data_IF_962146891128
#
_entry.id   IF_962146891128
#
_cell.length_a   1.000
_cell.length_b   1.000
_cell.length_c   1.000
_cell.angle_alpha   90.00
_cell.angle_beta   90.00
_cell.angle_gamma   90.00
#
_symmetry.space_group_name_H-M   'P 1'
#
loop_
_entity.id
_entity.type
_entity.pdbx_description
1 polymer ?
#
# COMPACT_ATOMS: atom_id res chain seq x y z
N UNK A 1 3.39 37.19 9.91
CA UNK A 1 2.23 35.60 10.40
C UNK A 1 0.79 35.75 10.40
N UNK A 2 0.58 36.90 10.20
CA UNK A 2 -1.03 37.20 10.19
C UNK A 2 -1.39 36.77 8.55
N UNK A 3 -0.87 37.04 7.63
CA UNK A 3 -1.39 37.29 6.25
C UNK A 3 -0.86 35.51 5.90
N UNK A 4 -0.86 34.56 7.01
CA UNK A 4 -0.80 32.92 6.90
C UNK A 4 -2.01 32.48 6.99
N UNK A 5 -2.72 33.18 8.20
CA UNK A 5 -3.87 33.01 8.89
C UNK A 5 -4.99 33.30 8.29
N UNK A 6 -4.56 34.47 7.29
CA UNK A 6 -5.70 34.79 6.40
C UNK A 6 -5.78 34.15 5.49
N UNK A 7 -4.25 33.86 4.68
CA UNK A 7 -4.93 32.91 3.43
C UNK A 7 -5.76 31.30 4.27
N UNK A 8 -5.12 31.33 5.10
CA UNK A 8 -5.91 29.71 5.37
C UNK A 8 -7.60 29.56 5.50
N UNK A 9 -8.02 30.98 6.30
CA UNK A 9 -8.69 31.26 6.52
C UNK A 9 -9.75 31.40 5.35
N UNK A 10 -9.22 31.87 4.18
CA UNK A 10 -9.77 32.31 2.97
C UNK A 10 -10.06 31.02 1.87
N UNK A 11 -8.06 30.82 2.11
CA UNK A 11 -8.33 30.10 0.87
C UNK A 11 -9.21 28.08 1.04
N UNK A 12 -9.25 28.12 2.48
CA UNK A 12 -9.45 26.48 2.71
C UNK A 12 -11.41 26.38 2.71
N UNK A 13 -11.99 27.36 2.97
CA UNK A 13 -13.65 27.56 2.39
C UNK A 13 -13.89 27.70 0.96
N UNK A 14 -13.33 28.32 0.62
CA UNK A 14 -13.22 28.50 -0.64
C UNK A 14 -12.87 27.32 -1.95
N UNK A 15 -11.47 26.60 -1.21
CA UNK A 15 -11.55 25.36 -1.90
C UNK A 15 -12.70 24.26 -1.29
N UNK A 16 -12.94 24.61 -0.18
CA UNK A 16 -14.04 23.60 0.39
C UNK A 16 -15.80 23.63 -0.36
N UNK A 17 -15.72 24.67 -0.62
CA UNK A 17 -17.02 25.12 -2.25
C UNK A 17 -17.01 24.33 -3.16
N UNK A 18 -15.27 24.95 -3.68
CA UNK A 18 -15.21 24.26 -5.16
C UNK A 18 -15.36 22.78 -5.31
N UNK A 19 -15.04 22.48 -4.45
CA UNK A 19 -15.20 20.59 -3.99
C UNK A 19 -16.57 20.15 -3.87
N UNK A 20 -17.22 20.61 -2.82
CA UNK A 20 -18.35 20.64 -2.98
C UNK A 20 -19.01 20.32 -4.29
N UNK A 21 -19.08 21.07 -5.48
CA UNK A 21 -19.33 21.85 -6.22
C UNK A 21 -19.55 20.65 -7.36
N UNK A 22 -17.84 20.40 -7.63
CA UNK A 22 -17.38 19.38 -8.36
C UNK A 22 -17.91 18.08 -7.40
N UNK A 23 -18.06 17.60 -6.80
CA UNK A 23 -18.22 16.42 -5.48
C UNK A 23 -19.31 15.35 -6.07
N UNK A 24 -20.40 15.69 -6.63
CA UNK A 24 -21.52 14.64 -7.06
C UNK A 24 -20.69 14.40 -8.69
N UNK A 25 -20.36 15.36 -9.75
CA UNK A 25 -19.69 14.67 -10.96
C UNK A 25 -18.72 13.74 -10.76
N UNK A 26 -17.29 14.42 -10.28
CA UNK A 26 -16.19 13.05 -9.59
C UNK A 26 -16.94 11.67 -9.07
N UNK A 27 -17.81 11.82 -8.53
CA UNK A 27 -18.17 10.58 -7.54
C UNK A 27 -19.02 9.74 -8.38
N UNK A 28 -19.92 10.69 -9.15
CA UNK A 28 -20.92 9.61 -10.47
C UNK A 28 -19.59 8.72 -11.17
N UNK A 29 -18.71 9.81 -11.65
CA UNK A 29 -17.42 9.39 -12.60
C UNK A 29 -16.62 7.73 -12.13
N UNK A 30 -16.17 8.41 -10.88
CA UNK A 30 -15.59 7.54 -9.70
C UNK A 30 -16.46 5.82 -9.12
N UNK A 31 -17.48 6.10 -9.33
CA UNK A 31 -18.34 4.76 -8.95
C UNK A 31 -18.57 4.10 -9.93
N UNK A 32 -18.69 4.69 -11.43
CA UNK A 32 -19.07 4.00 -12.47
C UNK A 32 -17.53 3.26 -12.83
N UNK A 33 -16.71 3.86 -12.33
CA UNK A 33 -15.27 3.02 -12.76
C UNK A 33 -15.13 1.91 -11.70
N UNK A 34 -15.30 2.22 -10.61
CA UNK A 34 -15.09 1.26 -9.40
C UNK A 34 -16.19 -0.05 -9.72
N UNK A 35 -17.39 -0.10 -10.47
CA UNK A 35 -18.53 -0.99 -11.03
C UNK A 35 -17.78 -1.90 -11.69
N UNK A 36 -16.85 -1.32 -13.06
CA UNK A 36 -16.33 -1.41 -14.15
C UNK A 36 -14.97 -2.69 -13.64
N UNK A 37 -14.78 -2.02 -12.88
CA UNK A 37 -13.02 -2.85 -12.13
C UNK A 37 -13.96 -4.22 -11.02
N UNK A 38 -14.98 -3.88 -10.22
CA UNK A 38 -15.72 -4.63 -10.24
C UNK A 38 -16.06 -6.13 -10.83
N UNK A 39 -16.49 -6.05 -11.79
CA UNK A 39 -17.41 -6.68 -12.27
C UNK A 39 -16.21 -7.31 -13.71
N UNK A 40 -15.02 -6.25 -13.50
CA UNK A 40 -13.72 -7.19 -14.57
C UNK A 40 -12.77 -8.31 -13.70
N UNK A 41 -12.75 -7.83 -12.42
CA UNK A 41 -12.16 -8.63 -11.24
C UNK A 41 -12.81 -9.83 -11.13
N UNK A 42 -14.42 -10.10 -11.32
CA UNK A 42 -15.45 -11.22 -11.10
C UNK A 42 -14.91 -12.16 -12.76
N UNK A 43 -14.74 -11.71 -13.57
CA UNK A 43 -14.69 -12.54 -15.04
C UNK A 43 -13.38 -12.99 -15.11
N UNK A 44 -12.23 -11.69 -14.35
CA UNK A 44 -10.98 -12.23 -14.73
C UNK A 44 -10.19 -12.58 -13.75
N UNK A 45 -9.97 -12.64 -12.29
CA UNK A 45 -9.69 -12.65 -11.33
C UNK A 45 -8.06 -12.04 -11.19
N UNK A 46 -7.31 -13.54 -12.05
CA UNK A 46 -5.49 -13.70 -12.17
C UNK A 46 -5.08 -12.23 -13.05
N UNK A 47 -6.00 -12.02 -13.88
CA UNK A 47 -5.64 -10.98 -14.65
C UNK A 47 -5.66 -9.30 -14.07
N UNK A 48 -7.11 -9.35 -13.33
CA UNK A 48 -7.46 -7.99 -13.01
C UNK A 48 -6.33 -7.88 -11.51
N UNK A 49 -6.24 -9.26 -10.97
CA UNK A 49 -4.97 -9.20 -10.14
C UNK A 49 -4.34 -8.85 -10.13
N UNK A 50 -3.55 -9.06 -11.00
CA UNK A 50 -2.18 -8.75 -11.43
C UNK A 50 -1.95 -7.14 -11.59
N UNK A 51 -2.98 -6.55 -12.46
CA UNK A 51 -3.30 -5.12 -12.93
C UNK A 51 -3.42 -4.56 -11.80
N UNK A 52 -4.91 -4.84 -11.13
CA UNK A 52 -5.32 -3.53 -10.34
C UNK A 52 -4.12 -3.56 -8.98
N UNK A 53 -3.33 -4.74 -8.87
CA UNK A 53 -2.82 -4.84 -7.77
C UNK A 53 -1.25 -3.96 -7.98
N UNK A 54 -0.83 -3.65 -9.14
CA UNK A 54 0.33 -3.67 -9.69
C UNK A 54 -0.19 -1.98 -9.27
N UNK A 55 -1.40 -1.83 -10.42
CA UNK A 55 -2.16 -0.07 -10.22
C UNK A 55 -1.91 0.29 -8.95
N UNK A 56 -2.23 -0.35 -8.13
CA UNK A 56 -3.06 0.31 -6.97
C UNK A 56 -1.71 0.38 -5.87
N UNK A 57 -1.14 -0.04 -6.07
CA UNK A 57 0.54 -0.31 -5.52
C UNK A 57 1.64 1.01 -6.18
N UNK A 58 1.37 1.52 -7.23
CA UNK A 58 1.64 2.32 -7.85
C UNK A 58 0.98 4.07 -7.01
N UNK A 59 -0.16 3.78 -7.10
CA UNK A 59 -0.92 4.91 -6.62
C UNK A 59 -0.74 4.94 -4.89
N UNK A 60 -0.26 3.90 -3.85
CA UNK A 60 0.27 3.83 -2.80
C UNK A 60 1.25 4.45 -2.65
N UNK A 61 2.23 4.27 -3.31
CA UNK A 61 3.60 4.83 -3.23
C UNK A 61 3.47 6.01 -3.69
N UNK A 62 2.81 7.15 -4.45
CA UNK A 62 3.09 8.30 -5.17
C UNK A 62 2.41 9.09 -3.94
N UNK A 63 2.39 10.50 -4.48
CA UNK A 63 1.57 11.29 -3.29
C UNK A 63 0.75 11.46 -3.29
N UNK A 64 -0.28 10.37 -3.93
CA UNK A 64 -2.14 10.44 -3.66
C UNK A 64 -2.58 9.49 -3.10
N UNK A 65 -3.37 9.49 -1.95
CA UNK A 65 -3.76 8.78 -1.03
C UNK A 65 -4.71 7.80 -1.72
N UNK A 66 -4.35 6.57 -1.79
CA UNK A 66 -4.72 5.01 -1.83
C UNK A 66 -6.14 4.94 -1.56
N UNK A 67 -5.80 5.11 0.09
CA UNK A 67 -6.92 4.86 0.93
C UNK A 67 -8.51 5.93 0.63
N UNK A 68 -8.21 6.86 0.33
CA UNK A 68 -9.57 8.26 -0.38
C UNK A 68 -9.63 7.47 -1.66
N UNK A 69 -8.68 7.09 -2.59
CA UNK A 69 -9.19 6.62 -3.95
C UNK A 69 -9.92 5.62 -4.07
N UNK A 70 -9.70 4.53 -3.04
CA UNK A 70 -10.60 3.40 -3.06
C UNK A 70 -12.00 3.54 -2.34
N UNK A 71 -11.98 4.48 -1.33
CA UNK A 71 -13.24 4.80 -0.51
C UNK A 71 -14.19 5.33 -1.95
N UNK A 72 -13.63 6.11 -2.59
CA UNK A 72 -14.54 6.71 -3.57
C UNK A 72 -14.58 5.88 -4.65
N UNK A 73 -13.83 5.01 -5.40
CA UNK A 73 -14.14 4.15 -6.04
C UNK A 73 -15.45 3.21 -5.29
N UNK A 74 -15.70 3.09 -4.07
CA UNK A 74 -16.30 2.22 -3.40
C UNK A 74 -15.81 0.64 -3.52
N UNK A 75 -14.54 0.43 -3.76
CA UNK A 75 -14.69 -0.85 -3.82
C UNK A 75 -14.37 -1.53 -2.54
N UNK A 76 -15.35 -2.56 -2.74
CA UNK A 76 -15.65 -4.20 -1.76
C UNK A 76 -15.34 -5.37 -2.39
N UNK A 77 -15.44 -6.35 -1.98
CA UNK A 77 -15.06 -7.79 -1.67
C UNK A 77 -13.75 -8.05 -2.29
N UNK A 78 -13.87 -8.68 -3.71
CA UNK A 78 -12.53 -9.64 -4.28
C UNK A 78 -11.27 -8.18 -4.41
N UNK A 79 -12.20 -7.32 -5.21
CA UNK A 79 -10.86 -5.69 -5.75
C UNK A 79 -10.51 -5.33 -4.74
N UNK A 80 -11.09 -5.25 -3.61
CA UNK A 80 -10.55 -4.36 -2.24
C UNK A 80 -9.87 -4.98 -1.65
N UNK A 81 -10.40 -6.59 -1.87
CA UNK A 81 -8.65 -7.42 -1.12
C UNK A 81 -7.76 -7.60 -2.13
N UNK A 82 -7.66 -7.72 -3.04
CA UNK A 82 -6.66 -7.59 -4.14
C UNK A 82 -5.42 -5.98 -3.82
N UNK A 83 -6.55 -4.80 -3.94
CA UNK A 83 -5.86 -3.50 -3.39
C UNK A 83 -5.47 -3.32 -2.03
N UNK A 84 -6.07 -4.03 -0.66
CA UNK A 84 -5.27 -4.10 0.18
C UNK A 84 -4.13 -4.74 0.56
N UNK A 85 -3.76 -6.22 -0.14
CA UNK A 85 -2.72 -7.24 -0.03
C UNK A 85 -1.78 -6.75 -1.00
N UNK A 86 -1.97 -5.85 -2.29
CA UNK A 86 -0.56 -5.12 -3.03
C UNK A 86 -0.53 -3.90 -2.33
N UNK A 87 -0.92 -3.00 -1.40
CA UNK A 87 -0.38 -2.33 -0.69
C UNK A 87 0.36 -2.73 0.07
N UNK A 88 0.08 -3.91 0.92
CA UNK A 88 0.40 -4.31 1.88
C UNK A 88 2.18 -4.82 1.15
N UNK A 89 1.71 -6.06 0.52
CA UNK A 89 3.07 -6.94 0.31
C UNK A 89 4.08 -6.02 -1.19
N UNK A 90 3.61 -5.13 -1.75
CA UNK A 90 4.35 -3.99 -2.51
C UNK A 90 4.99 -2.99 -1.61
N UNK A 91 5.07 -3.33 -0.09
CA UNK A 91 5.09 -2.11 0.49
C UNK A 91 7.08 -2.95 1.21
N UNK A 92 7.12 -4.28 1.10
CA UNK A 92 8.33 -4.84 1.48
C UNK A 92 9.37 -4.29 -0.24
N UNK A 93 9.07 -4.35 -1.39
CA UNK A 93 9.16 -3.98 -2.84
C UNK A 93 9.87 -2.11 -2.53
N UNK A 94 9.14 -1.76 -1.91
CA UNK A 94 9.92 -0.11 -1.89
C UNK A 94 10.68 -0.97 -0.40
N UNK A 95 11.10 -1.21 0.47
CA UNK A 95 12.05 -1.23 1.57
C UNK A 95 13.55 -1.99 0.80
N UNK A 96 13.06 -3.19 0.15
CA UNK A 96 14.05 -3.93 -0.97
C UNK A 96 14.54 -2.59 -1.99
N UNK A 97 14.33 -1.80 -2.91
CA UNK A 97 14.35 -1.01 -3.74
C UNK A 97 15.52 0.19 -2.83
N UNK A 98 14.27 0.56 -1.46
CA UNK A 98 15.26 1.78 -0.90
C UNK A 98 16.89 1.32 -0.26
N UNK A 99 16.97 0.20 0.34
CA UNK A 99 17.69 -0.28 0.24
C UNK A 99 18.72 -0.66 -0.79
N UNK A 100 18.67 -1.68 -1.72
CA UNK A 100 19.38 -1.47 -2.72
C UNK A 100 20.23 -0.57 -3.12
N UNK A 101 19.12 0.53 -3.61
CA UNK A 101 19.69 1.72 -4.27
C UNK A 101 20.17 2.75 -3.00
N UNK A 102 20.39 2.69 -2.07
CA UNK A 102 20.83 3.14 -0.91
C UNK A 102 20.05 4.86 -1.05
N UNK A 103 18.68 4.48 -1.16
CA UNK A 103 17.65 5.83 -0.86
C UNK A 103 17.47 6.34 0.34
N UNK A 104 18.19 6.89 1.14
CA UNK A 104 18.23 8.06 2.61
C UNK A 104 18.70 6.58 3.59
N UNK A 105 18.76 7.50 4.72
CA UNK A 105 18.70 6.02 5.80
C UNK A 105 17.99 4.85 6.32
N UNK A 106 18.32 4.09 7.25
CA UNK A 106 17.87 3.03 7.45
C UNK A 106 16.24 3.27 8.69
N UNK A 107 16.39 4.28 8.79
CA UNK A 107 15.10 5.34 9.12
C UNK A 107 13.95 5.47 8.07
N UNK A 108 14.45 5.88 6.87
CA UNK A 108 14.01 5.94 5.74
C UNK A 108 13.48 5.28 4.81
N UNK A 109 14.20 4.13 4.91
CA UNK A 109 13.68 2.62 4.64
C UNK A 109 12.59 1.56 5.14
N UNK A 110 12.71 1.99 6.21
CA UNK A 110 11.61 1.56 7.76
C UNK A 110 9.83 2.76 7.26
N UNK A 111 10.40 3.41 7.03
CA UNK A 111 8.98 4.66 6.91
C UNK A 111 8.56 4.07 5.88
N UNK A 112 9.24 4.07 4.54
CA UNK A 112 8.82 3.71 3.56
C UNK A 112 7.75 2.75 3.55
N UNK A 113 8.66 1.49 4.23
CA UNK A 113 7.64 -0.01 4.29
C UNK A 113 6.26 0.21 4.77
N UNK A 114 6.33 1.03 5.76
CA UNK A 114 5.00 1.35 6.82
C UNK A 114 4.14 2.38 6.11
N UNK A 115 4.54 3.69 5.49
CA UNK A 115 3.99 5.01 5.21
C UNK A 115 5.12 5.48 4.10
N UNK A 116 4.48 4.59 2.84
CA UNK A 116 5.30 5.65 1.41
C UNK A 116 5.05 7.01 1.25
N UNK A 117 4.06 7.39 1.53
CA UNK A 117 3.52 8.96 1.61
C UNK A 117 4.85 9.91 2.62
N UNK A 118 4.93 9.36 3.52
CA UNK A 118 6.21 10.09 3.76
C UNK A 118 7.53 10.05 3.60
N UNK A 119 7.96 9.53 2.43
CA UNK A 119 8.90 9.41 2.02
C UNK A 119 8.84 9.88 0.78
N UNK A 120 7.76 10.82 0.45
CA UNK A 120 7.54 11.30 -1.14
C UNK A 120 8.18 12.17 -2.01
N UNK A 121 9.34 12.85 -1.22
CA UNK A 121 10.22 13.44 -1.43
C UNK A 121 11.47 12.58 -1.78
N UNK A 122 11.45 11.39 -1.65
CA UNK A 122 12.54 10.47 -2.38
C UNK A 122 11.91 10.32 -3.58
N UNK A 123 10.79 9.82 -3.22
CA UNK A 123 10.14 9.00 -4.36
C UNK A 123 10.26 9.80 -5.90
N UNK A 124 9.90 11.17 -5.35
CA UNK A 124 9.66 12.01 -6.56
C UNK A 124 11.11 11.80 -7.09
N UNK A 125 11.57 12.08 -6.40
CA UNK A 125 13.37 12.09 -7.06
C UNK A 125 13.55 11.07 -7.91
N UNK A 126 13.53 9.30 -8.21
CA UNK A 126 13.87 8.70 -8.59
C UNK A 126 12.47 7.97 -8.89
N UNK A 127 11.77 8.33 -9.61
CA UNK A 127 10.06 7.55 -9.78
C UNK A 127 10.19 6.16 -10.73
N UNK A 128 11.02 6.72 -11.94
CA UNK A 128 11.02 5.14 -12.81
C UNK A 128 11.16 3.79 -11.90
N UNK A 129 12.82 3.69 -11.39
CA UNK A 129 13.10 2.60 -10.71
C UNK A 129 11.74 1.99 -9.66
N UNK A 130 11.56 3.38 -8.77
CA UNK A 130 10.47 2.74 -7.67
C UNK A 130 9.04 2.68 -8.22
N UNK A 131 8.59 3.53 -9.12
CA UNK A 131 7.22 2.89 -9.94
C UNK A 131 7.13 1.33 -10.59
N UNK A 132 8.18 1.69 -11.31
CA UNK A 132 8.06 0.10 -12.53
C UNK A 132 8.26 -1.13 -11.27
N UNK A 133 9.38 -1.27 -10.01
CA UNK A 133 9.51 -2.54 -9.36
C UNK A 133 8.08 -2.55 -8.44
N UNK A 134 7.70 -1.55 -8.27
CA UNK A 134 6.22 -1.48 -7.16
C UNK A 134 5.35 -2.34 -8.26
N UNK A 135 4.65 -1.60 -9.30
CA UNK A 135 4.21 -2.41 -10.58
C UNK A 135 4.05 -3.95 -10.69
N UNK A 136 5.17 -4.15 -10.38
CA UNK A 136 5.56 -5.62 -10.60
C UNK A 136 5.10 -6.32 -9.05
N UNK A 137 5.91 -5.62 -8.24
CA UNK A 137 5.82 -6.29 -7.02
C UNK A 137 4.43 -6.25 -6.08
N UNK A 138 3.66 -4.98 -6.36
CA UNK A 138 1.90 -5.03 -6.71
C UNK A 138 1.41 -5.85 -6.79
N UNK A 139 1.72 -6.23 -8.47
CA UNK A 139 0.70 -7.01 -9.51
C UNK A 139 1.01 -9.00 -8.81
N UNK A 140 2.27 -8.58 -8.28
CA UNK A 140 2.33 -10.33 -7.90
C UNK A 140 1.61 -10.42 -6.49
N UNK A 141 1.51 -9.22 -5.61
CA UNK A 141 1.02 -10.00 -4.61
C UNK A 141 -0.61 -9.78 -4.70
N UNK A 142 -1.32 -8.70 -6.12
CA UNK A 142 -2.82 -8.90 -5.79
C UNK A 142 -2.84 -9.88 -6.78
N UNK A 143 -2.21 -10.31 -7.26
CA UNK A 143 -2.07 -11.93 -8.61
C UNK A 143 -2.71 -12.85 -7.10
N UNK A 144 -1.70 -12.88 -6.24
CA UNK A 144 -1.91 -14.18 -4.93
C UNK A 144 -2.89 -13.82 -4.40
N UNK A 145 -3.58 -12.62 -4.34
CA UNK A 145 -4.68 -12.28 -3.51
C UNK A 145 -5.61 -12.70 -4.07
N UNK A 146 -6.02 -12.43 -5.62
CA UNK A 146 -7.39 -13.22 -6.53
C UNK A 146 -7.09 -14.47 -5.83
N UNK A 147 -5.72 -15.14 -7.07
CA UNK A 147 -5.52 -17.01 -6.71
C UNK A 147 -6.18 -17.40 -5.36
N UNK A 148 -6.08 -16.83 -4.00
CA UNK A 148 -6.55 -17.07 -2.78
C UNK A 148 -8.08 -16.66 -2.09
N UNK A 149 -8.42 -15.96 -3.71
CA UNK A 149 -10.09 -15.61 -2.94
C UNK A 149 -9.97 -14.61 -2.35
N UNK A 150 -8.93 -13.68 -1.45
CA UNK A 150 -9.50 -12.78 -0.35
C UNK A 150 -10.16 -11.30 -0.66
N UNK A 151 -11.08 -11.62 0.07
CA UNK A 151 -12.08 -10.61 0.06
C UNK A 151 -12.06 -9.68 1.54
N UNK A 152 -12.36 -8.37 1.20
CA UNK A 152 -12.09 -7.14 2.44
C UNK A 152 -12.95 -6.90 1.28
N UNK A 153 -14.21 -6.03 2.49
CA UNK A 153 -15.86 -5.33 1.98
C UNK A 153 -15.52 -4.11 3.35
N UNK A 154 -14.27 -3.63 3.29
CA UNK A 154 -13.70 -2.65 4.25
C UNK A 154 -13.20 -1.33 3.03
N UNK A 155 -13.71 -0.65 2.72
CA UNK A 155 -13.63 0.34 1.34
C UNK A 155 -12.59 1.16 2.16
N UNK A 156 -11.63 2.24 1.68
CA UNK A 156 -10.27 2.84 1.93
C UNK A 156 -9.32 2.27 3.27
N UNK A 157 -9.31 0.92 3.27
CA UNK A 157 -7.94 0.15 3.51
C UNK A 157 -6.92 -0.27 2.78
N UNK A 158 -6.63 0.39 1.29
CA UNK A 158 -5.34 0.41 0.91
C UNK A 158 -4.07 1.03 1.13
N UNK A 159 -3.65 0.67 2.28
CA UNK A 159 -2.55 1.41 2.58
C UNK A 159 -1.44 0.22 3.41
N UNK A 160 -0.33 0.06 3.46
CA UNK A 160 0.59 -1.00 4.20
C UNK A 160 0.03 -2.02 5.27
N UNK A 161 0.06 -0.73 6.54
CA UNK A 161 -0.58 -1.02 7.44
C UNK A 161 -1.96 -1.34 7.74
N UNK A 162 -3.40 -0.87 7.25
CA UNK A 162 -5.16 -1.21 7.20
C UNK A 162 -4.56 -2.43 6.16
N UNK A 163 -4.22 -2.56 5.15
CA UNK A 163 -3.85 -3.58 4.06
C UNK A 163 -3.75 -4.66 4.84
N UNK A 164 -2.82 -4.99 5.88
CA UNK A 164 -2.50 -5.55 6.25
C UNK A 164 -3.22 -6.58 7.25
N UNK A 165 -3.84 -5.63 8.02
CA UNK A 165 -5.22 -5.49 9.10
C UNK A 165 -6.73 -6.62 8.23
N UNK A 166 -6.99 -5.69 7.83
CA UNK A 166 -8.48 -5.44 7.46
C UNK A 166 -8.87 -6.92 6.80
N UNK A 167 -8.20 -7.39 5.75
CA UNK A 167 -8.28 -8.79 5.39
C UNK A 167 -8.89 -10.00 6.28
N UNK A 168 -8.11 -9.80 7.14
CA UNK A 168 -8.03 -11.04 8.77
C UNK A 168 -10.26 -10.89 9.21
N UNK A 169 -10.14 -9.58 9.28
CA UNK A 169 -11.89 -9.71 9.12
C UNK A 169 -12.82 -9.95 8.80
N UNK A 170 -12.68 -10.61 7.16
CA UNK A 170 -13.08 -11.07 5.97
C UNK A 170 -13.11 -12.29 5.60
N UNK A 171 -11.70 -12.84 6.12
CA UNK A 171 -11.11 -14.69 5.77
C UNK A 171 -10.74 -15.18 6.93
N UNK A 172 -11.43 -15.36 7.70
CA UNK A 172 -11.16 -16.65 8.93
C UNK A 172 -11.20 -17.76 8.88
N UNK A 173 -12.28 -18.04 8.18
CA UNK A 173 -12.27 -19.41 7.35
C UNK A 173 -10.92 -19.67 6.39
N UNK A 174 -10.39 -19.69 5.71
CA UNK A 174 -9.00 -19.54 4.84
C UNK A 174 -8.12 -20.05 5.96
N UNK A 175 -7.74 -21.13 5.94
CA UNK A 175 -6.26 -21.75 6.23
C UNK A 175 -4.84 -21.41 5.67
N UNK A 176 -5.22 -20.86 4.21
CA UNK A 176 -3.95 -21.00 2.81
C UNK A 176 -4.05 -19.49 3.38
N UNK A 177 -4.81 -18.83 3.36
CA UNK A 177 -4.33 -17.28 3.76
C UNK A 177 -3.78 -17.33 5.16
N UNK A 178 -3.83 -17.67 6.13
CA UNK A 178 -2.82 -17.56 7.62
C UNK A 178 -1.60 -17.81 6.96
N UNK A 179 -1.70 -18.90 6.06
CA UNK A 179 -0.38 -19.53 5.87
C UNK A 179 0.33 -18.68 4.76
N UNK A 180 -0.08 -18.61 3.96
CA UNK A 180 0.63 -17.53 2.83
C UNK A 180 0.76 -16.47 3.71
N UNK A 181 0.05 -15.65 4.22
CA UNK A 181 0.40 -14.43 5.46
C UNK A 181 1.48 -14.31 6.10
N UNK A 182 1.64 -15.39 6.45
CA UNK A 182 2.60 -16.12 7.74
C UNK A 182 4.31 -16.21 6.94
N UNK A 183 3.96 -16.43 5.86
CA UNK A 183 5.24 -17.09 4.59
C UNK A 183 5.74 -15.27 4.82
N UNK A 184 4.62 -14.71 4.09
CA UNK A 184 5.39 -13.28 3.76
C UNK A 184 5.70 -12.39 4.90
N UNK A 185 5.34 -12.70 6.32
CA UNK A 185 6.03 -12.28 7.47
C UNK A 185 7.37 -12.66 7.23
N UNK A 186 7.60 -14.30 7.30
CA UNK A 186 8.88 -14.49 7.78
C UNK A 186 9.59 -14.08 6.35
N UNK A 187 9.29 -14.40 5.35
CA UNK A 187 10.04 -13.88 4.51
C UNK A 187 10.38 -12.75 4.51
N UNK A 188 9.96 -11.96 5.02
CA UNK A 188 10.33 -9.72 5.48
C UNK A 188 11.21 -9.96 6.65
N UNK A 189 11.08 -11.06 7.72
CA UNK A 189 11.68 -11.21 9.03
C UNK A 189 13.09 -11.74 8.56
N UNK A 190 13.07 -12.40 7.53
CA UNK A 190 14.42 -13.17 7.17
C UNK A 190 15.32 -12.32 6.32
N UNK A 191 14.68 -11.94 5.57
CA UNK A 191 15.17 -10.16 4.66
C UNK A 191 15.89 -9.36 5.38
N UNK A 192 15.53 -9.11 6.96
CA UNK A 192 15.47 -8.19 7.69
C UNK A 192 16.98 -8.47 8.34
N UNK A 193 16.56 -9.98 8.77
CA UNK A 193 17.83 -10.73 9.64
C UNK A 193 19.23 -11.10 8.95
N UNK A 194 18.64 -11.30 7.55
CA UNK A 194 20.09 -11.52 6.42
C UNK A 194 20.93 -10.21 6.30
N UNK A 195 20.08 -9.28 6.45
CA UNK A 195 21.07 -7.64 6.10
C UNK A 195 21.63 -7.15 7.45
N UNK A 196 20.92 -7.56 8.82
CA UNK A 196 21.92 -7.58 9.87
C UNK A 196 22.80 -7.75 10.47
N UNK A 197 22.93 -9.20 9.48
CA UNK A 197 24.42 -10.03 9.85
C UNK A 197 25.43 -9.27 9.04
N UNK A 198 25.44 -8.92 7.78
CA UNK A 198 26.72 -8.27 7.01
C UNK A 198 27.48 -6.89 8.18
N UNK A 199 28.69 -7.23 8.59
CA UNK A 199 29.40 -6.82 9.79
C UNK A 199 30.07 -5.30 8.62
N UNK A 200 28.91 -4.21 8.67
CA UNK A 200 29.38 -2.79 8.49
C UNK A 200 29.40 -2.46 10.06
N UNK A 201 30.60 -2.36 10.32
CA UNK A 201 31.12 -1.85 11.97
C UNK A 201 30.24 -0.48 12.12
N UNK A 202 29.55 -0.90 13.54
CA UNK A 202 28.77 0.42 14.57
C UNK A 202 27.31 0.35 14.17
N UNK A 203 26.88 0.03 15.62
CA UNK A 203 25.99 0.44 15.77
C UNK A 203 24.45 -0.82 15.76
N UNK A 204 24.26 -1.62 16.99
CA UNK A 204 23.27 -2.62 17.26
C UNK A 204 22.11 -1.48 17.25
N UNK A 205 21.05 -1.95 16.62
CA UNK A 205 19.79 -1.15 16.54
C UNK A 205 19.20 -2.09 18.21
N UNK A 206 18.76 -1.62 18.92
CA UNK A 206 18.15 -2.54 20.28
C UNK A 206 16.61 -2.51 19.54
N UNK A 207 15.83 -2.83 18.87
CA UNK A 207 14.59 -2.53 18.16
C UNK A 207 14.43 -4.27 17.34
N UNK A 208 15.49 -4.57 16.99
CA UNK A 208 15.65 -6.07 16.67
C UNK A 208 15.64 -7.30 17.24
N UNK A 209 15.69 -6.75 18.80
CA UNK A 209 15.92 -7.81 19.77
C UNK A 209 14.31 -8.25 20.53
N UNK A 210 12.90 -7.75 20.38
CA UNK A 210 11.95 -7.44 20.60
C UNK A 210 11.18 -8.73 19.67
N UNK A 211 11.79 -9.13 17.92
CA UNK A 211 10.62 -10.00 17.28
C UNK A 211 12.04 -11.31 17.66
N UNK A 212 12.89 -11.43 18.43
CA UNK A 212 13.65 -12.73 17.99
C UNK A 212 13.01 -13.88 19.19
N UNK A 213 11.90 -13.59 19.87
CA UNK A 213 10.87 -14.60 20.27
C UNK A 213 9.84 -15.34 19.93
N UNK A 214 10.02 -14.38 18.76
CA UNK A 214 8.39 -14.65 17.61
C UNK A 214 8.57 -15.72 16.45
N UNK A 215 9.95 -15.51 16.25
CA UNK A 215 10.60 -16.11 15.13
C UNK A 215 11.33 -17.29 15.94
N UNK A 216 10.99 -17.97 16.43
CA UNK A 216 11.80 -19.45 17.08
C UNK A 216 10.32 -20.19 17.00
#
# INVERSE_FOLDING_TARGET
RSGLILGALTVAPLARLVAFAVDPAVNSVLTMIGGTISAAAEQSPLVMGFLLGGIMKMICTSPLSSMALTAMLGLTGLPMGIAAIACFGGSFTNGMIFHKMHYGDKSNIIAVMLEPLTQAHIVTKHPIPIFTSNFFGGGLAGLAAAALGIVNNAPGTASPIPGMIAPFGFNHHSKWFWHWYWQQLVAACRLCWRHNLQPSGKQKSSTCCLWRSTCR
#
